data_IF_876419264786
#
_entry.id   IF_876419264786
#
_cell.length_a   1.000
_cell.length_b   1.000
_cell.length_c   1.000
_cell.angle_alpha   90.00
_cell.angle_beta   90.00
_cell.angle_gamma   90.00
#
_symmetry.space_group_name_H-M   'P 1'
#
loop_
_entity.id
_entity.type
_entity.pdbx_description
1 polymer ?
#
# COMPACT_ATOMS: atom_id res chain seq x y z
N UNK A 1 36.35 -2.58 -16.34
CA UNK A 1 36.45 -0.99 -15.68
C UNK A 1 35.74 -1.25 -14.61
N UNK A 2 36.21 -0.72 -13.47
CA UNK A 2 35.70 -0.48 -12.34
C UNK A 2 35.56 0.50 -12.16
N UNK A 3 33.76 1.03 -12.51
CA UNK A 3 33.80 2.10 -11.69
C UNK A 3 34.07 2.79 -10.51
N UNK A 4 34.67 3.86 -10.25
CA UNK A 4 34.95 4.00 -8.81
C UNK A 4 33.48 5.56 -8.06
N UNK A 5 32.97 5.38 -7.43
CA UNK A 5 32.02 6.06 -7.11
C UNK A 5 32.91 7.21 -6.32
N UNK A 6 32.31 8.11 -6.09
CA UNK A 6 32.72 9.63 -5.06
C UNK A 6 32.11 9.39 -3.71
N UNK A 7 31.62 8.76 -3.64
CA UNK A 7 31.04 8.12 -2.38
C UNK A 7 31.23 6.85 -1.59
N UNK A 8 31.43 7.02 -0.35
CA UNK A 8 31.79 5.50 0.62
C UNK A 8 30.22 4.76 -0.11
N UNK A 9 30.53 3.25 -0.07
CA UNK A 9 29.66 2.23 -0.45
C UNK A 9 29.17 2.05 0.80
N UNK A 10 27.63 2.45 1.11
CA UNK A 10 27.26 1.91 2.26
C UNK A 10 27.31 1.00 2.84
N UNK A 11 27.77 1.28 4.52
CA UNK A 11 28.27 0.26 5.09
C UNK A 11 27.58 -1.39 4.92
N UNK A 12 26.43 -0.55 4.78
CA UNK A 12 25.49 -1.72 5.13
C UNK A 12 24.53 -1.93 3.43
N UNK A 13 24.14 -3.18 3.18
CA UNK A 13 23.32 -3.02 1.92
C UNK A 13 21.81 -2.17 1.73
N UNK A 14 21.21 -1.51 1.11
CA UNK A 14 20.38 -0.74 1.13
C UNK A 14 19.26 -1.61 1.17
N UNK A 15 18.76 -1.93 1.79
CA UNK A 15 17.21 -3.03 2.39
C UNK A 15 15.89 -2.16 1.71
N UNK A 16 16.10 -1.09 2.01
CA UNK A 16 14.40 0.14 1.26
C UNK A 16 15.09 1.46 0.71
N UNK A 17 13.88 1.86 -0.40
CA UNK A 17 14.09 2.31 -1.16
C UNK A 17 12.55 3.14 -1.44
N UNK A 18 12.59 4.44 -1.55
CA UNK A 18 11.25 4.78 -2.21
C UNK A 18 11.94 6.26 -2.98
N UNK A 19 11.02 6.33 -3.96
CA UNK A 19 11.73 7.33 -4.92
C UNK A 19 10.07 8.14 -5.59
N UNK A 20 10.22 9.11 -6.47
CA UNK A 20 9.33 9.95 -7.60
C UNK A 20 9.86 8.90 -8.47
N UNK A 21 8.89 8.94 -10.04
CA UNK A 21 8.98 8.31 -10.80
C UNK A 21 8.30 8.96 -11.92
N UNK A 22 9.01 10.39 -12.66
CA UNK A 22 8.03 11.41 -13.45
C UNK A 22 8.17 10.50 -14.71
N UNK A 23 9.43 9.59 -15.41
CA UNK A 23 9.63 8.44 -16.45
C UNK A 23 7.63 7.55 -16.67
N UNK A 24 7.31 7.74 -15.40
CA UNK A 24 6.14 6.91 -15.77
C UNK A 24 4.76 7.13 -15.02
N UNK A 25 4.85 8.26 -15.52
CA UNK A 25 3.66 9.38 -15.44
C UNK A 25 3.43 9.98 -14.17
N UNK A 26 4.23 10.28 -13.06
CA UNK A 26 4.24 10.99 -12.06
C UNK A 26 4.15 10.13 -10.55
N UNK A 27 4.75 8.33 -11.47
CA UNK A 27 4.37 7.34 -9.90
C UNK A 27 5.42 7.88 -8.86
N UNK A 28 4.93 6.95 -7.61
CA UNK A 28 5.69 6.98 -6.62
C UNK A 28 5.87 5.39 -6.23
N UNK A 29 7.04 5.29 -6.49
CA UNK A 29 7.49 3.64 -6.31
C UNK A 29 8.26 3.65 -4.67
N UNK A 30 7.96 2.31 -3.98
CA UNK A 30 8.72 2.25 -2.92
C UNK A 30 8.84 0.70 -2.84
N UNK A 31 9.78 0.35 -1.74
CA UNK A 31 9.56 -1.16 -1.39
C UNK A 31 10.97 -1.23 -0.28
N UNK A 32 10.85 -2.44 0.37
CA UNK A 32 11.88 -3.78 1.27
C UNK A 32 12.55 -4.44 0.29
N UNK A 33 13.15 -5.06 1.47
CA UNK A 33 13.63 -6.44 0.87
C UNK A 33 12.65 -7.54 0.92
N UNK A 34 11.30 -7.10 0.54
CA UNK A 34 10.17 -8.42 0.95
C UNK A 34 9.55 -8.15 0.10
N UNK A 35 9.03 -6.93 -0.71
CA UNK A 35 7.77 -6.32 -1.49
C UNK A 35 8.23 -4.90 -2.06
N UNK A 36 7.72 -4.80 -3.11
CA UNK A 36 7.69 -3.30 -3.88
C UNK A 36 6.00 -2.88 -4.10
N UNK A 37 5.84 -1.87 -4.26
CA UNK A 37 4.82 -0.84 -4.41
C UNK A 37 5.29 0.42 -5.25
N UNK A 38 4.11 0.78 -5.37
CA UNK A 38 3.31 2.09 -5.87
C UNK A 38 2.39 2.55 -5.72
N UNK A 39 2.25 4.01 -5.83
CA UNK A 39 1.23 4.38 -6.30
C UNK A 39 1.00 5.78 -7.89
N UNK A 40 0.00 5.86 -8.19
CA UNK A 40 -0.43 6.09 -9.03
C UNK A 40 -0.20 8.03 -9.41
N UNK A 41 1.02 8.41 -10.63
CA UNK A 41 0.96 9.78 -10.59
C UNK A 41 0.05 11.03 -11.06
N UNK A 42 0.32 12.12 -10.67
CA UNK A 42 -1.43 13.08 -11.52
C UNK A 42 -0.94 13.21 -13.23
N UNK A 43 0.43 12.79 -13.35
CA UNK A 43 0.40 13.14 -15.11
C UNK A 43 -0.51 11.68 -15.69
N UNK A 44 -1.17 10.73 -15.01
CA UNK A 44 -1.79 9.63 -14.97
C UNK A 44 -3.15 9.73 -15.42
N UNK A 45 -3.45 10.71 -14.29
CA UNK A 45 -4.36 11.30 -14.26
C UNK A 45 -5.12 12.19 -15.69
N UNK A 46 -3.95 12.73 -16.02
CA UNK A 46 -4.97 13.69 -16.78
C UNK A 46 -5.35 13.59 -18.41
N UNK A 47 -6.28 13.58 -19.18
CA UNK A 47 -6.37 13.06 -20.37
C UNK A 47 -5.80 13.48 -21.34
N UNK A 48 -5.04 12.62 -22.37
CA UNK A 48 -4.38 13.31 -23.41
C UNK A 48 -3.05 12.57 -23.47
N UNK A 49 -2.95 11.58 -22.13
CA UNK A 49 -1.10 11.29 -22.00
C UNK A 49 -1.00 9.98 -23.11
N UNK A 50 -1.80 9.80 -23.97
CA UNK A 50 -1.41 8.72 -24.80
C UNK A 50 -1.48 7.71 -24.34
N UNK A 51 -1.09 6.81 -22.74
CA UNK A 51 -1.82 6.03 -22.08
C UNK A 51 -2.91 6.19 -21.66
N UNK A 52 -3.03 4.89 -20.84
CA UNK A 52 -4.58 4.42 -20.05
C UNK A 52 -4.27 6.12 -19.07
N UNK A 53 -5.62 6.13 -18.84
CA UNK A 53 -6.10 7.04 -17.83
C UNK A 53 -6.33 6.69 -16.52
N UNK A 54 -5.77 6.62 -15.90
CA UNK A 54 -6.37 6.14 -13.99
C UNK A 54 -5.86 7.38 -13.17
N UNK A 55 -7.78 7.58 -12.82
CA UNK A 55 -7.91 8.50 -11.21
C UNK A 55 -7.74 7.38 -10.46
N UNK A 56 -7.15 7.50 -9.28
CA UNK A 56 -7.34 6.64 -8.16
C UNK A 56 -6.38 7.13 -6.80
N UNK A 57 -6.47 6.24 -6.02
CA UNK A 57 -5.51 6.65 -4.39
C UNK A 57 -5.47 5.16 -4.33
N UNK A 58 -5.74 4.04 -5.06
CA UNK A 58 -5.12 3.00 -4.51
C UNK A 58 -3.89 2.55 -4.53
N UNK A 59 -3.31 1.62 -3.77
CA UNK A 59 -1.95 1.16 -3.30
C UNK A 59 -1.84 -0.32 -4.06
N UNK A 60 -0.88 0.00 -5.01
CA UNK A 60 -0.25 -1.26 -5.82
C UNK A 60 0.62 -2.27 -4.68
N UNK A 61 0.67 -3.20 -5.40
CA UNK A 61 2.00 -4.71 -4.83
C UNK A 61 2.47 -5.04 -5.64
N UNK A 62 3.81 -4.76 -5.62
CA UNK A 62 4.84 -5.88 -6.02
C UNK A 62 5.79 -6.78 -5.73
N UNK A 63 5.20 -8.42 -6.24
CA UNK A 63 5.53 -9.80 -5.62
C UNK A 63 6.75 -9.36 -6.40
N UNK A 64 8.41 -10.12 -4.85
CA UNK A 64 9.29 -10.20 -4.88
C UNK A 64 10.11 -11.49 -4.76
N UNK A 65 11.17 -12.10 -5.18
CA UNK A 65 11.45 -13.07 -4.78
C UNK A 65 13.42 -12.88 -4.52
N UNK A 66 13.65 -11.80 -5.07
CA UNK A 66 14.71 -11.08 -4.51
C UNK A 66 14.55 -10.27 -3.48
N UNK A 67 16.12 -10.22 -2.50
CA UNK A 67 15.74 -9.72 -1.30
C UNK A 67 16.63 -8.22 -1.50
N UNK A 68 17.32 -7.70 -2.70
CA UNK A 68 17.64 -6.41 -2.99
C UNK A 68 16.80 -5.75 -3.52
N UNK A 69 17.10 -4.21 -3.63
CA UNK A 69 16.09 -3.27 -4.64
C UNK A 69 15.49 -3.36 -5.91
N UNK A 70 14.25 -3.49 -6.76
CA UNK A 70 14.14 -3.77 -7.84
C UNK A 70 12.99 -2.76 -8.22
N UNK A 71 12.88 -1.63 -7.28
CA UNK A 71 11.91 -0.98 -8.25
C UNK A 71 12.31 0.63 -9.28
N UNK A 72 13.75 1.06 -8.60
CA UNK A 72 14.43 1.34 -10.11
C UNK A 72 14.66 0.78 -11.47
N UNK A 73 15.05 -0.42 -11.07
CA UNK A 73 15.65 -1.09 -12.21
C UNK A 73 13.87 -2.02 -13.02
N UNK A 74 13.00 -2.06 -12.58
CA UNK A 74 11.79 -2.60 -13.18
C UNK A 74 11.21 -1.09 -13.93
N UNK A 75 10.95 -0.44 -13.63
CA UNK A 75 10.99 1.17 -13.88
C UNK A 75 11.90 1.41 -15.26
N UNK A 76 13.27 0.97 -15.16
CA UNK A 76 14.46 1.32 -16.29
C UNK A 76 14.36 0.54 -17.05
N UNK A 77 13.80 -0.89 -16.84
CA UNK A 77 13.19 -2.52 -17.98
C UNK A 77 12.05 -1.51 -18.49
N UNK A 78 11.38 -1.36 -18.17
CA UNK A 78 10.15 -0.27 -18.50
C UNK A 78 8.78 -1.35 -18.49
N UNK A 79 7.77 -0.96 -18.80
CA UNK A 79 6.52 -1.30 -18.17
C UNK A 79 6.14 -3.13 -18.60
N UNK A 80 6.16 -3.30 -19.55
CA UNK A 80 5.95 -4.91 -20.21
C UNK A 80 6.61 -5.59 -19.59
N UNK A 81 7.92 -5.61 -18.87
CA UNK A 81 8.87 -6.61 -18.36
C UNK A 81 8.32 -7.09 -16.75
N UNK A 82 8.20 -6.04 -15.97
CA UNK A 82 7.96 -6.19 -14.66
C UNK A 82 6.76 -7.26 -14.74
N UNK A 83 5.67 -7.36 -15.37
CA UNK A 83 4.12 -7.98 -15.05
C UNK A 83 4.85 -9.25 -15.54
N UNK A 84 5.63 -9.80 -15.94
CA UNK A 84 6.43 -11.24 -15.84
C UNK A 84 7.62 -11.29 -14.68
N UNK A 85 7.12 -12.52 -14.32
CA UNK A 85 8.47 -13.24 -13.22
C UNK A 85 9.54 -13.94 -14.28
N UNK A 86 10.61 -12.95 -14.26
CA UNK A 86 12.00 -13.41 -14.95
C UNK A 86 12.76 -13.31 -14.34
N UNK A 87 12.70 -13.98 -13.12
CA UNK A 87 13.70 -14.09 -11.74
C UNK A 87 13.45 -13.53 -10.76
N UNK A 88 13.22 -12.80 -10.55
CA UNK A 88 12.92 -11.32 -9.03
C UNK A 88 11.73 -11.43 -8.59
N UNK A 89 10.57 -11.60 -9.49
CA UNK A 89 9.33 -11.07 -9.34
C UNK A 89 8.41 -10.64 -10.22
N UNK A 90 7.33 -10.28 -9.92
CA UNK A 90 6.41 -9.36 -10.66
C UNK A 90 5.42 -8.59 -10.13
N UNK A 91 4.49 -7.76 -11.02
CA UNK A 91 3.62 -6.87 -10.49
C UNK A 91 2.44 -8.20 -11.21
N UNK A 92 1.69 -8.60 -10.39
CA UNK A 92 0.37 -9.02 -10.87
C UNK A 92 -0.92 -9.05 -10.04
N UNK A 93 -0.79 -7.43 -9.48
CA UNK A 93 -1.92 -7.01 -9.05
C UNK A 93 -2.68 -5.81 -9.36
N UNK A 94 -3.60 -6.50 -9.60
CA UNK A 94 -4.35 -4.98 -10.49
C UNK A 94 -4.94 -4.21 -9.30
N UNK A 95 -5.32 -2.70 -9.31
CA UNK A 95 -5.90 -1.78 -8.61
C UNK A 95 -6.94 -1.18 -9.48
N UNK A 96 -6.81 -1.02 -10.40
CA UNK A 96 -7.16 -0.19 -11.01
C UNK A 96 -8.32 1.20 -10.36
N UNK A 97 -9.34 1.73 -10.28
CA UNK A 97 -10.01 2.33 -9.91
C UNK A 97 -10.78 1.69 -8.35
N UNK A 98 -10.37 0.74 -7.89
CA UNK A 98 -10.51 0.42 -6.54
C UNK A 98 -9.43 1.40 -5.43
N UNK A 99 -9.53 0.45 -4.20
CA UNK A 99 -8.33 1.06 -3.28
C UNK A 99 -7.28 0.41 -3.14
N UNK A 100 -6.81 -0.31 -3.99
CA UNK A 100 -5.63 -1.34 -4.57
C UNK A 100 -5.91 -2.33 -2.65
N UNK A 101 -4.42 -2.10 -2.41
CA UNK A 101 -3.73 -2.94 -1.11
C UNK A 101 -3.52 -1.20 -0.10
N UNK A 102 -4.39 -1.14 0.38
CA UNK A 102 -4.33 -0.28 1.75
C UNK A 102 -4.29 1.60 1.42
N UNK A 103 -5.36 1.36 0.08
CA UNK A 103 -5.42 3.15 0.00
C UNK A 103 -6.68 3.42 0.32
N UNK A 104 -7.24 4.51 0.63
CA UNK A 104 -8.24 5.22 1.50
C UNK A 104 -9.59 6.22 0.89
N UNK A 105 -10.28 5.88 2.02
CA UNK A 105 -11.61 6.51 1.22
C UNK A 105 -12.85 7.08 2.67
N UNK A 106 -13.25 7.82 2.45
CA UNK A 106 -14.30 8.02 3.45
C UNK A 106 -15.96 7.45 3.24
N UNK A 107 -16.24 6.61 4.26
CA UNK A 107 -17.55 5.95 4.19
C UNK A 107 -18.61 6.38 5.08
N UNK A 108 -19.65 7.13 4.24
CA UNK A 108 -20.57 7.30 5.08
C UNK A 108 -22.20 6.33 5.76
N UNK A 109 -21.16 5.18 5.49
CA UNK A 109 -22.25 4.17 5.82
C UNK A 109 -22.84 3.52 4.58
N UNK A 110 -22.95 4.40 3.70
CA UNK A 110 -23.46 3.82 2.29
C UNK A 110 -22.90 3.65 0.97
N UNK A 111 -22.01 5.05 1.34
CA UNK A 111 -20.92 5.08 -0.02
C UNK A 111 -19.39 5.76 -0.16
N UNK A 112 -18.72 5.25 -0.49
CA UNK A 112 -17.31 5.66 -0.31
C UNK A 112 -16.94 6.77 -1.20
N UNK A 113 -16.73 7.76 -0.90
CA UNK A 113 -15.89 8.66 -1.11
C UNK A 113 -14.33 8.69 -1.57
N UNK A 114 -13.60 9.22 -2.80
CA UNK A 114 -12.77 8.37 -2.90
C UNK A 114 -11.43 10.23 -3.22
N UNK A 115 -10.69 9.91 -2.66
CA UNK A 115 -9.84 10.89 -3.61
C UNK A 115 -9.25 10.60 -4.60
N UNK A 116 -8.51 11.72 -5.58
CA UNK A 116 -7.61 11.00 -6.68
C UNK A 116 -6.43 11.08 -6.47
N UNK A 117 -5.31 11.18 -7.90
CA UNK A 117 -4.01 10.82 -7.53
C UNK A 117 -3.19 11.48 -6.33
N UNK A 118 -2.41 11.62 -5.79
CA UNK A 118 -1.27 12.05 -4.75
C UNK A 118 -1.04 13.46 -5.70
N UNK A 119 -0.85 14.63 -5.19
CA UNK A 119 -0.88 15.95 -5.71
C UNK A 119 0.86 16.85 -5.64
N UNK A 120 1.30 16.07 -3.96
CA UNK A 120 2.82 15.92 -3.97
C UNK A 120 3.20 15.20 -2.95
N UNK A 121 5.18 15.01 -2.81
CA UNK A 121 5.50 14.02 -2.18
C UNK A 121 6.82 14.61 -1.23
N UNK A 122 6.94 14.06 -0.30
CA UNK A 122 8.24 14.31 0.45
C UNK A 122 8.91 13.12 0.90
N UNK A 123 10.20 12.69 0.38
CA UNK A 123 11.08 11.88 1.49
C UNK A 123 11.40 11.82 2.28
N UNK A 124 11.60 11.68 3.22
CA UNK A 124 11.70 12.52 4.82
C UNK A 124 13.09 11.42 5.54
N UNK A 125 13.07 10.27 4.99
CA UNK A 125 14.54 9.37 5.09
C UNK A 125 14.16 8.04 3.93
N UNK A 126 15.83 7.54 3.35
CA UNK A 126 15.75 6.75 2.95
C UNK A 126 17.16 6.21 2.69
N UNK A 127 17.14 5.06 4.25
CA UNK A 127 18.32 4.23 4.13
C UNK A 127 17.90 2.96 4.51
N UNK A 128 19.41 2.37 4.77
CA UNK A 128 19.42 1.06 4.54
C UNK A 128 18.57 -0.15 5.00
N UNK A 129 17.60 0.22 6.26
CA UNK A 129 16.90 -0.27 6.62
C UNK A 129 15.26 0.39 6.88
N UNK A 130 15.00 1.89 6.44
CA UNK A 130 13.77 2.02 6.58
C UNK A 130 13.85 3.22 5.87
N UNK A 131 12.46 3.79 4.70
CA UNK A 131 12.34 4.55 4.30
C UNK A 131 10.89 5.11 4.33
N UNK A 132 11.16 6.82 4.96
CA UNK A 132 10.05 7.34 5.22
C UNK A 132 9.63 8.53 4.51
N UNK A 133 8.46 8.87 3.78
CA UNK A 133 7.68 9.49 3.02
C UNK A 133 6.78 10.21 2.84
N UNK A 134 6.11 11.25 2.52
CA UNK A 134 4.73 11.60 2.89
C UNK A 134 4.18 11.64 1.25
N UNK A 135 2.95 11.86 0.78
CA UNK A 135 2.03 11.64 -0.18
C UNK A 135 0.63 13.05 0.36
N UNK A 136 1.01 13.32 0.03
CA UNK A 136 -0.53 14.59 -0.20
C UNK A 136 -1.48 14.53 -1.40
N UNK A 137 -2.96 14.35 -0.39
CA UNK A 137 -3.93 13.83 -1.28
C UNK A 137 -4.63 15.69 -1.39
N UNK A 138 -5.11 15.63 -2.42
CA UNK A 138 -6.12 17.62 -2.34
C UNK A 138 -7.51 17.22 -2.05
N UNK A 139 -7.95 18.19 -1.22
CA UNK A 139 -9.42 18.14 -1.06
C UNK A 139 -10.38 17.38 -1.77
N UNK A 140 -11.37 16.54 -1.21
CA UNK A 140 -12.25 16.03 -1.97
C UNK A 140 -13.68 16.28 -1.25
N UNK A 141 -14.86 15.79 -2.16
CA UNK A 141 -16.10 16.22 -1.74
C UNK A 141 -16.12 15.14 -0.72
N UNK A 142 -17.07 15.10 0.54
CA UNK A 142 -17.78 14.16 1.50
C UNK A 142 -19.18 14.39 1.26
N UNK A 143 -20.04 14.30 0.88
CA UNK A 143 -21.11 14.96 1.03
C UNK A 143 -21.90 16.47 1.58
N UNK A 144 -20.75 17.30 0.93
CA UNK A 144 -20.62 18.78 1.61
C UNK A 144 -19.51 19.26 1.96
N UNK A 145 -18.93 18.01 2.64
CA UNK A 145 -17.68 18.41 2.97
C UNK A 145 -16.07 18.20 2.42
N UNK A 146 -15.20 18.76 2.92
CA UNK A 146 -14.01 18.98 2.18
C UNK A 146 -13.22 18.15 3.30
N UNK A 147 -12.63 16.95 2.20
CA UNK A 147 -11.19 16.30 3.08
C UNK A 147 -10.64 16.37 2.02
N UNK A 148 -9.39 16.29 2.74
CA UNK A 148 -7.66 16.47 2.71
C UNK A 148 -7.32 15.14 2.83
N UNK A 149 -6.12 14.75 2.43
CA UNK A 149 -5.22 13.53 3.17
C UNK A 149 -3.76 13.89 3.08
N UNK A 150 -3.28 14.10 4.39
CA UNK A 150 -1.76 13.43 4.31
C UNK A 150 -1.00 12.02 4.63
N UNK A 151 -0.56 11.76 3.86
CA UNK A 151 -0.44 10.34 4.14
C UNK A 151 0.87 9.42 4.12
N UNK A 152 1.51 9.27 5.28
CA UNK A 152 2.86 8.75 5.79
C UNK A 152 3.09 7.44 5.97
N UNK A 153 4.36 7.52 4.55
CA UNK A 153 4.53 5.70 4.75
C UNK A 153 5.81 5.56 5.79
N UNK A 154 6.00 4.45 6.64
CA UNK A 154 6.80 4.14 6.99
C UNK A 154 7.66 2.56 6.53
N UNK A 155 8.37 2.80 5.57
CA UNK A 155 8.62 1.41 5.07
C UNK A 155 9.92 0.65 5.61
N UNK A 156 9.89 -0.29 6.43
CA UNK A 156 11.18 -1.35 7.37
C UNK A 156 11.50 -2.54 6.51
N UNK A 157 12.78 -2.48 6.57
CA UNK A 157 13.47 -3.86 5.93
C UNK A 157 12.79 -4.92 6.74
N UNK A 158 12.85 -6.39 5.86
CA UNK A 158 11.90 -7.36 6.80
C UNK A 158 10.43 -7.42 6.97
N UNK A 159 10.09 -6.58 6.64
CA UNK A 159 8.50 -6.68 6.72
C UNK A 159 7.62 -7.01 5.55
N UNK A 160 6.91 -7.23 5.46
CA UNK A 160 5.70 -7.36 4.63
C UNK A 160 4.20 -6.32 4.51
N UNK A 161 4.45 -5.62 5.89
CA UNK A 161 3.03 -4.66 5.73
C UNK A 161 4.05 -3.36 6.12
N UNK A 162 3.75 -2.24 5.30
CA UNK A 162 4.22 -0.81 5.45
C UNK A 162 2.99 -0.52 7.27
N UNK A 163 3.72 0.05 7.69
CA UNK A 163 3.08 1.38 8.41
C UNK A 163 3.11 2.33 7.78
N UNK A 164 1.36 2.95 7.81
CA UNK A 164 0.66 4.10 7.51
C UNK A 164 0.15 4.81 8.18
N UNK A 165 0.67 6.00 8.25
CA UNK A 165 -0.30 7.03 9.21
C UNK A 165 -0.79 8.34 8.06
N UNK A 166 -2.42 7.99 8.36
CA UNK A 166 -2.98 8.80 7.49
C UNK A 166 -3.90 10.07 8.48
N UNK A 167 -3.48 11.53 8.20
CA UNK A 167 -4.05 12.60 8.56
C UNK A 167 -4.59 12.96 7.70
N UNK A 168 -6.32 13.27 8.00
CA UNK A 168 -7.49 13.72 7.21
C UNK A 168 -7.95 15.21 7.98
N UNK A 169 -7.64 16.31 6.67
CA UNK A 169 -7.78 17.16 7.36
C UNK A 169 -9.73 17.64 7.08
N UNK A 170 -10.56 18.10 7.40
CA UNK A 170 -12.04 17.89 7.35
C UNK A 170 -12.32 19.47 7.45
N UNK A 171 -13.28 20.39 6.55
CA UNK A 171 -13.64 21.83 6.29
C UNK A 171 -15.21 21.36 5.97
N UNK A 172 -16.09 22.31 6.23
CA UNK A 172 -17.53 22.41 5.99
C UNK A 172 -18.39 21.43 6.18
N UNK A 173 -17.70 20.53 7.01
CA UNK A 173 -18.77 19.35 7.70
C UNK A 173 -19.46 19.77 9.17
N UNK A 174 -20.16 18.97 9.85
CA UNK A 174 -21.07 19.37 11.22
C UNK A 174 -19.52 18.54 12.23
N UNK A 175 -19.32 17.54 11.82
CA UNK A 175 -18.37 16.21 12.59
C UNK A 175 -16.48 16.57 12.23
N UNK A 176 -15.72 16.50 13.03
CA UNK A 176 -14.82 16.71 13.02
C UNK A 176 -14.46 14.71 13.29
N UNK A 177 -15.27 13.87 13.12
CA UNK A 177 -14.87 12.67 13.22
C UNK A 177 -15.54 12.06 12.15
N UNK A 178 -14.63 10.88 11.57
CA UNK A 178 -15.30 10.47 9.99
C UNK A 178 -14.96 8.92 9.85
N UNK A 179 -15.62 8.38 9.27
CA UNK A 179 -15.33 7.12 9.17
C UNK A 179 -14.19 6.71 8.08
N UNK A 180 -13.05 6.20 8.35
CA UNK A 180 -12.60 5.89 7.27
C UNK A 180 -12.65 4.47 6.64
N UNK A 181 -12.65 4.43 5.32
CA UNK A 181 -12.74 2.58 4.88
C UNK A 181 -11.19 2.69 4.36
N UNK A 182 -10.33 1.84 4.57
CA UNK A 182 -9.34 1.21 4.29
C UNK A 182 -9.76 -0.11 2.91
N UNK A 183 -9.33 -0.28 2.33
CA UNK A 183 -9.39 -1.09 0.90
C UNK A 183 -8.44 -2.16 0.31
N UNK A 184 -8.77 -3.34 0.27
CA UNK A 184 -8.63 -4.08 -0.53
C UNK A 184 -9.29 -4.89 -2.11
N UNK A 185 -8.63 -4.70 -2.95
CA UNK A 185 -9.39 -5.40 -4.21
C UNK A 185 -9.92 -6.18 -4.24
N UNK A 186 -11.49 -6.34 -4.91
CA UNK A 186 -12.17 -7.38 -5.27
C UNK A 186 -11.83 -8.32 -6.48
N UNK A 187 -10.93 -7.83 -7.23
CA UNK A 187 -10.47 -8.53 -8.20
C UNK A 187 -8.93 -8.56 -8.52
N UNK A 188 -8.21 -8.42 -7.82
CA UNK A 188 -6.83 -8.08 -7.67
C UNK A 188 -5.93 -8.98 -8.95
N UNK A 189 -6.53 -10.28 -9.30
CA UNK A 189 -5.34 -11.20 -10.06
C UNK A 189 -5.22 -10.48 -11.59
N UNK A 190 -3.95 -10.77 -12.02
CA UNK A 190 -3.74 -10.70 -13.44
C UNK A 190 -4.65 -10.94 -14.50
N UNK A 191 -4.44 -10.62 -15.40
CA UNK A 191 -5.46 -11.06 -16.72
C UNK A 191 -4.98 -12.22 -16.96
N UNK A 192 -6.06 -13.15 -17.12
CA UNK A 192 -6.44 -14.25 -17.55
C UNK A 192 -5.82 -15.45 -16.70
N UNK A 193 -6.01 -14.89 -15.23
CA UNK A 193 -5.48 -16.03 -14.19
C UNK A 193 -6.25 -16.55 -13.40
N UNK A 194 -8.11 -16.41 -13.65
CA UNK A 194 -9.06 -17.30 -13.14
C UNK A 194 -8.81 -17.56 -11.67
N UNK A 195 -8.68 -16.42 -11.12
CA UNK A 195 -8.68 -16.09 -9.87
C UNK A 195 -9.47 -17.01 -8.69
N UNK A 196 -8.80 -17.48 -7.68
CA UNK A 196 -9.66 -18.47 -6.62
C UNK A 196 -8.98 -17.84 -5.49
N UNK A 197 -10.06 -16.52 -4.42
CA UNK A 197 -10.29 -15.72 -3.72
C UNK A 197 -10.67 -15.94 -2.49
N UNK A 198 -9.66 -16.57 -0.90
CA UNK A 198 -10.16 -16.88 0.06
C UNK A 198 -10.03 -15.50 1.08
N UNK A 199 -11.40 -14.82 1.83
CA UNK A 199 -11.06 -13.38 2.86
C UNK A 199 -10.84 -14.25 3.87
N UNK A 200 -10.34 -13.63 4.85
CA UNK A 200 -10.04 -13.56 6.18
C UNK A 200 -10.78 -12.27 7.18
N UNK A 201 -11.58 -11.61 7.73
CA UNK A 201 -11.86 -10.66 8.05
C UNK A 201 -11.36 -11.30 9.92
N UNK A 202 -11.15 -10.42 10.42
CA UNK A 202 -10.63 -10.92 11.43
C UNK A 202 -10.51 -9.57 12.83
N UNK A 203 -11.94 -9.34 13.49
CA UNK A 203 -12.70 -8.45 13.76
C UNK A 203 -11.73 -8.26 15.96
N UNK A 204 -10.99 -9.13 16.11
CA UNK A 204 -10.42 -9.61 17.29
C UNK A 204 -8.90 -8.56 17.16
N UNK A 205 -8.39 -8.48 15.99
CA UNK A 205 -7.29 -7.94 15.63
C UNK A 205 -7.59 -6.88 14.29
N UNK A 206 -8.40 -6.58 14.61
CA UNK A 206 -8.98 -5.49 13.29
C UNK A 206 -7.96 -5.76 11.36
N UNK A 207 -8.13 -7.09 11.71
CA UNK A 207 -7.18 -7.29 10.49
C UNK A 207 -8.27 -8.02 9.11
N UNK A 208 -8.07 -7.79 7.98
CA UNK A 208 -8.99 -8.43 7.17
C UNK A 208 -7.22 -8.89 5.86
N UNK A 209 -7.40 -10.11 5.41
CA UNK A 209 -6.32 -11.05 4.72
C UNK A 209 -7.43 -11.27 3.91
N UNK A 210 -6.86 -11.05 2.78
CA UNK A 210 -7.09 -11.86 0.87
C UNK A 210 -6.05 -12.83 0.82
N UNK A 211 -6.49 -13.72 0.17
CA UNK A 211 -5.09 -14.65 -0.71
C UNK A 211 -5.99 -15.36 -1.81
N UNK A 212 -5.15 -14.81 -2.78
CA UNK A 212 -5.77 -15.23 -4.57
C UNK A 212 -4.81 -15.49 -4.92
N UNK A 213 -5.33 -17.03 -4.92
CA UNK A 213 -4.83 -18.08 -6.09
C UNK A 213 -4.56 -17.58 -7.86
N UNK A 214 -3.84 -17.90 -8.38
CA UNK A 214 -3.71 -17.49 -9.65
C UNK A 214 -3.15 -18.63 -10.74
N UNK A 215 -3.84 -19.50 -11.62
CA UNK A 215 -3.51 -20.00 -12.49
C UNK A 215 -1.99 -20.25 -12.78
N UNK A 216 -1.19 -19.50 -12.83
CA UNK A 216 0.26 -19.47 -13.72
C UNK A 216 1.03 -18.55 -12.33
N UNK A 217 0.57 -17.53 -11.51
CA UNK A 217 1.73 -16.55 -10.53
C UNK A 217 1.50 -16.77 -9.34
N UNK A 218 1.09 -18.42 -9.15
CA UNK A 218 0.83 -18.25 -7.28
C UNK A 218 -0.23 -17.46 -6.58
N UNK A 219 -0.06 -18.10 -5.73
CA UNK A 219 -0.64 -17.30 -4.34
C UNK A 219 -0.20 -16.08 -4.12
N UNK A 220 -1.15 -14.98 -4.06
CA UNK A 220 -1.15 -13.78 -3.09
C UNK A 220 -1.44 -13.78 -2.31
N UNK A 221 -0.81 -13.11 -1.01
CA UNK A 221 -1.51 -12.74 0.46
C UNK A 221 -1.56 -11.22 0.10
N UNK A 222 -2.52 -10.50 0.36
CA UNK A 222 -2.46 -9.11 1.03
C UNK A 222 -3.24 -8.56 2.27
N UNK A 223 -2.91 -7.88 2.71
CA UNK A 223 -3.29 -7.63 4.13
C UNK A 223 -3.58 -6.09 4.48
N UNK A 224 -4.70 -5.65 5.27
CA UNK A 224 -5.16 -4.60 5.89
C UNK A 224 -5.36 -4.73 7.92
N UNK A 225 -4.01 -4.09 8.51
CA UNK A 225 -4.39 -4.02 9.87
C UNK A 225 -4.94 -2.57 10.38
N UNK A 226 -6.10 -2.83 11.50
CA UNK A 226 -6.34 -1.68 11.95
C UNK A 226 -6.41 -1.68 13.24
N UNK A 227 -5.71 -0.83 13.98
CA UNK A 227 -5.40 -1.03 15.64
C UNK A 227 -6.70 -0.90 16.13
N UNK A 228 -6.85 -1.84 17.45
CA UNK A 228 -8.55 -1.77 18.01
C UNK A 228 -8.81 -0.30 18.38
N UNK A 229 -8.30 0.78 19.20
CA UNK A 229 -8.73 1.65 18.91
C UNK A 229 -9.13 2.76 17.84
N UNK A 230 -8.87 2.33 16.73
CA UNK A 230 -9.41 2.80 15.72
C UNK A 230 -10.27 1.89 15.13
N UNK A 231 -10.53 0.61 15.28
CA UNK A 231 -11.53 -0.33 14.16
C UNK A 231 -12.38 -0.43 14.63
N UNK A 232 -13.45 0.02 13.13
CA UNK A 232 -14.93 0.15 13.05
C UNK A 232 -15.87 -0.80 12.78
N UNK A 233 -15.07 -1.78 12.44
CA UNK A 233 -15.58 -3.23 11.68
C UNK A 233 -15.52 -3.54 10.11
N UNK A 234 -16.11 -3.57 9.37
CA UNK A 234 -16.19 -4.03 7.76
C UNK A 234 -17.50 -3.47 7.33
N UNK A 235 -16.88 -3.06 5.77
CA UNK A 235 -17.74 -2.86 4.60
C UNK A 235 -17.66 -3.63 3.28
N UNK A 236 -17.82 -3.49 2.22
CA UNK A 236 -17.93 -3.33 1.34
C UNK A 236 -18.61 -2.31 -0.02
N UNK A 237 -17.67 -2.20 -0.96
CA UNK A 237 -18.52 -1.68 -2.48
C UNK A 237 -18.34 -2.64 -3.44
N UNK A 238 -18.85 -2.28 -4.75
CA UNK A 238 -18.82 -2.44 -6.20
C UNK A 238 -17.05 -3.33 -6.59
N UNK A 239 -15.88 -2.87 -5.76
CA UNK A 239 -14.66 -3.17 -6.28
C UNK A 239 -13.84 -3.16 -4.83
N UNK A 240 -14.11 -3.19 -3.63
CA UNK A 240 -13.76 -3.02 -2.32
C UNK A 240 -13.76 -3.66 -1.67
N UNK A 241 -13.45 -4.76 -0.65
CA UNK A 241 -13.42 -5.20 0.64
C UNK A 241 -12.55 -3.71 1.31
N UNK A 242 -13.52 -3.62 2.68
CA UNK A 242 -13.19 -2.75 3.51
C UNK A 242 -12.66 -2.88 4.91
N UNK A 243 -11.54 -2.30 5.53
CA UNK A 243 -11.87 -2.42 7.04
C UNK A 243 -11.98 -0.92 7.21
N UNK A 244 -13.01 -0.84 8.00
CA UNK A 244 -13.52 0.91 8.66
C UNK A 244 -12.74 1.27 10.08
N UNK A 245 -12.54 2.43 10.24
CA UNK A 245 -11.59 3.01 11.13
C UNK A 245 -12.61 4.72 11.71
N UNK A 246 -12.35 4.76 12.57
CA UNK A 246 -12.55 5.96 13.21
C UNK A 246 -11.19 6.74 12.96
N UNK A 247 -11.66 7.93 12.42
CA UNK A 247 -10.64 9.08 12.25
C UNK A 247 -11.18 10.22 12.89
N UNK A 248 -10.39 11.30 13.40
CA UNK A 248 -10.48 12.67 13.56
C UNK A 248 -9.85 13.51 13.20
N UNK A 249 -10.33 14.75 11.95
CA UNK A 249 -9.76 15.54 11.80
C UNK A 249 -8.27 15.95 12.10
N UNK A 250 -7.33 16.34 11.88
CA UNK A 250 -5.64 16.72 12.10
C UNK A 250 -5.32 15.65 12.81
N UNK A 251 -5.68 14.27 13.30
CA UNK A 251 -5.30 13.23 13.64
C UNK A 251 -4.95 12.02 13.33
N UNK A 252 -3.50 11.49 13.84
CA UNK A 252 -3.07 10.58 12.66
C UNK A 252 -4.04 9.05 12.98
N UNK A 253 -4.37 8.74 11.99
CA UNK A 253 -5.17 7.68 12.11
C UNK A 253 -3.76 6.56 11.45
N UNK A 254 -3.46 5.16 12.36
CA UNK A 254 -2.38 4.55 11.85
C UNK A 254 -2.93 3.36 11.39
N UNK A 255 -2.50 2.52 10.82
CA UNK A 255 -2.82 1.40 9.92
C UNK A 255 -1.91 0.75 8.94
N UNK A 256 -2.06 -0.49 8.82
CA UNK A 256 -0.65 -1.44 8.35
C UNK A 256 -1.58 -1.84 6.55
N UNK A 257 -0.43 -1.75 5.73
CA UNK A 257 -0.85 -2.68 4.44
C UNK A 257 0.25 -2.83 3.80
N UNK A 258 0.19 -3.98 3.05
CA UNK A 258 1.08 -4.65 2.35
C UNK A 258 0.59 -6.50 1.54
N UNK A 259 1.60 -6.87 1.46
CA UNK A 259 1.74 -8.15 0.54
C UNK A 259 2.51 -9.19 0.88
N UNK A 260 2.27 -10.37 0.43
CA UNK A 260 3.23 -11.22 0.31
C UNK A 260 2.96 -12.59 -0.78
N UNK A 261 4.33 -13.03 -1.00
CA UNK A 261 3.82 -13.91 -2.23
C UNK A 261 4.11 -15.76 -2.09
N UNK A 262 3.92 -16.72 -2.77
CA UNK A 262 4.18 -17.68 -2.50
C UNK A 262 5.45 -17.97 -3.13
N UNK A 263 5.71 -17.74 -4.32
CA UNK A 263 7.67 -17.57 -4.75
C UNK A 263 8.03 -16.80 -4.64
N UNK A 264 8.17 -16.46 -3.36
CA UNK A 264 8.98 -15.60 -1.86
C UNK A 264 9.34 -16.90 -1.07
N UNK A 265 8.48 -17.80 -1.24
CA UNK A 265 9.04 -19.02 -0.54
C UNK A 265 8.44 -19.04 1.35
N UNK A 266 8.50 -17.58 1.71
CA UNK A 266 8.18 -17.57 2.75
C UNK A 266 6.82 -17.69 3.52
N UNK A 267 5.44 -17.80 2.68
CA UNK A 267 4.07 -18.02 2.49
C UNK A 267 3.97 -18.88 1.88
N UNK A 268 3.94 -20.17 1.88
CA UNK A 268 3.44 -21.42 1.04
C UNK A 268 2.07 -21.67 0.90
N UNK A 269 1.28 -21.00 2.29
CA UNK A 269 -0.30 -21.18 2.17
C UNK A 269 -0.95 -20.36 2.65
N UNK A 270 -2.41 -20.03 2.97
CA UNK A 270 -3.30 -19.01 3.34
C UNK A 270 -3.11 -18.96 4.33
N UNK A 271 -2.59 -19.98 5.78
CA UNK A 271 -2.51 -20.25 7.19
C UNK A 271 -0.92 -19.93 7.21
N UNK A 272 -0.10 -19.56 7.19
CA UNK A 272 1.24 -19.04 6.86
C UNK A 272 1.50 -18.09 6.88
N UNK A 273 0.44 -16.90 5.80
CA UNK A 273 -0.01 -15.44 5.32
C UNK A 273 -0.75 -14.82 6.61
N UNK A 274 -2.04 -16.07 7.05
CA UNK A 274 -2.66 -14.87 8.16
C UNK A 274 -2.43 -15.18 9.66
N UNK A 275 -1.04 -16.13 9.79
CA UNK A 275 -0.25 -16.40 10.95
C UNK A 275 1.04 -15.31 11.12
N UNK A 276 1.04 -14.72 10.07
CA UNK A 276 1.68 -13.91 9.53
C UNK A 276 0.96 -12.41 10.15
N UNK A 277 0.09 -12.41 9.74
CA UNK A 277 -0.65 -10.75 9.97
C UNK A 277 -1.07 -10.60 11.30
N UNK A 278 -1.67 -11.81 11.85
CA UNK A 278 -2.07 -12.11 13.46
C UNK A 278 -0.87 -11.48 14.28
N UNK A 279 0.42 -12.28 13.70
CA UNK A 279 1.61 -11.86 14.22
C UNK A 279 2.15 -10.19 14.46
N UNK A 280 1.88 -9.82 13.36
CA UNK A 280 2.03 -8.08 12.95
C UNK A 280 1.00 -7.79 13.57
N UNK A 281 -0.29 -7.90 13.95
CA UNK A 281 -1.55 -6.99 14.81
C UNK A 281 -0.91 -7.09 16.23
N UNK A 282 -0.39 -8.42 16.74
CA UNK A 282 -0.21 -8.45 18.18
C UNK A 282 1.21 -7.69 18.22
N UNK A 283 1.77 -7.75 17.64
CA UNK A 283 3.13 -6.40 17.62
C UNK A 283 2.60 -4.96 17.51
N UNK A 284 1.90 -4.57 16.61
CA UNK A 284 0.89 -3.11 16.82
C UNK A 284 0.40 -2.76 18.11
N UNK A 285 -0.43 -4.22 18.84
CA UNK A 285 -0.74 -3.91 19.88
C UNK A 285 -0.17 -3.52 20.49
N UNK A 286 0.78 -4.05 20.58
CA UNK A 286 1.98 -4.17 22.14
C UNK A 286 3.09 -3.02 21.70
N UNK A 287 3.09 -1.96 21.71
CA UNK A 287 4.15 -1.03 21.59
C UNK A 287 5.40 -1.44 22.85
N UNK A 288 6.77 -1.66 22.01
CA UNK A 288 8.04 -1.31 23.27
C UNK A 288 7.36 0.42 23.71
N UNK A 289 7.20 0.51 25.52
CA UNK A 289 7.49 0.99 25.75
C UNK A 289 9.11 1.21 26.40
N UNK A 290 9.82 2.31 25.65
CA UNK A 290 11.08 3.02 26.42
C UNK A 290 10.89 3.72 27.34
N UNK A 291 11.68 3.98 28.37
CA UNK A 291 11.68 4.81 29.09
C UNK A 291 13.04 5.03 29.31
N UNK A 292 14.05 6.35 28.63
CA UNK A 292 14.75 6.95 29.44
C UNK A 292 15.02 7.76 30.55
N UNK A 293 15.76 7.11 31.43
CA UNK A 293 15.99 7.77 33.06
C UNK A 293 17.61 8.67 32.78
#
# INVERSE_FOLDING_TARGET
TVGQIDTVAPVFPTKTFGRYVPERLDDFGWENDKIGHRTYGPALAAPGSGKEVLVTSGLDVWCKRVSYPIVDRWYNKGHDHYHKDEGEGMDMYQVGPSRGCGGTGIWDGKTLYVGRNYTSWKVIANGPVRTVFELTYEAWDVAGAKVSEVKRFTVDAGHNLDQIDSIFTVTGGASPEITVAIGLNKTPADKGQEAVIALTPNSADGSLTQWVGQKTNGELGTAIIVPAGSFKGFAEDGRNQLVLAKASSDQPLRYYAGAGWSKAGEFKTQADWNAYVAACALRAASPIKVTIR
#
